data_IF_377840756250
#
_entry.id   IF_377840756250
#
_cell.length_a   1.000
_cell.length_b   1.000
_cell.length_c   1.000
_cell.angle_alpha   90.00
_cell.angle_beta   90.00
_cell.angle_gamma   90.00
#
_symmetry.space_group_name_H-M   'P 1'
#
loop_
_entity.id
_entity.type
_entity.pdbx_description
1 polymer ?
#
# COMPACT_ATOMS: atom_id res chain seq x y z
N UNK A 1 -12.90 -71.53 -6.39
CA UNK A 1 -11.20 -71.84 -7.84
C UNK A 1 -11.64 -70.22 -8.45
N UNK A 2 -12.51 -69.74 -8.97
CA UNK A 2 -12.60 -68.34 -9.44
C UNK A 2 -12.26 -67.18 -8.57
N UNK A 3 -12.17 -67.16 -7.24
CA UNK A 3 -11.84 -65.95 -6.01
C UNK A 3 -10.77 -65.90 -5.40
N UNK A 4 -10.05 -67.53 -6.23
CA UNK A 4 -8.38 -67.27 -6.09
C UNK A 4 -7.84 -66.83 -7.35
N UNK A 5 -8.45 -67.15 -8.26
CA UNK A 5 -7.82 -66.54 -9.45
C UNK A 5 -7.72 -64.78 -9.20
N UNK A 6 -9.04 -64.39 -9.11
CA UNK A 6 -9.00 -62.53 -8.68
C UNK A 6 -7.93 -62.42 -7.74
N UNK A 7 -7.69 -63.33 -6.68
CA UNK A 7 -6.51 -62.18 -5.54
C UNK A 7 -4.92 -62.61 -6.64
N UNK A 8 -5.25 -63.57 -7.10
CA UNK A 8 -3.94 -63.83 -7.93
C UNK A 8 -3.70 -63.05 -9.31
N UNK A 9 -4.19 -62.07 -9.66
CA UNK A 9 -4.44 -61.46 -10.75
C UNK A 9 -4.10 -59.99 -10.13
N UNK A 10 -5.24 -59.77 -8.88
CA UNK A 10 -4.83 -58.53 -7.88
C UNK A 10 -3.74 -58.51 -7.09
N UNK A 11 -2.49 -59.24 -6.97
CA UNK A 11 -1.74 -59.92 -5.95
C UNK A 11 -0.34 -59.79 -7.71
N UNK A 12 -0.76 -59.58 -8.91
CA UNK A 12 0.11 -59.59 -10.42
C UNK A 12 0.44 -58.25 -10.51
N UNK A 13 -1.27 -57.45 -10.57
CA UNK A 13 -1.34 -55.80 -10.82
C UNK A 13 -0.46 -55.21 -9.61
N UNK A 14 -0.48 -55.37 -8.22
CA UNK A 14 0.29 -54.99 -7.25
C UNK A 14 1.52 -54.49 -7.42
N UNK A 15 2.13 -55.86 -7.52
CA UNK A 15 3.49 -56.63 -7.59
C UNK A 15 3.96 -55.85 -9.11
N UNK A 16 3.60 -55.29 -10.19
CA UNK A 16 3.82 -54.58 -11.25
C UNK A 16 3.95 -53.18 -11.39
N UNK A 17 2.70 -52.75 -10.25
CA UNK A 17 2.75 -51.19 -9.99
C UNK A 17 4.04 -50.80 -8.89
N UNK A 18 4.29 -51.61 -7.90
CA UNK A 18 5.19 -51.55 -7.36
C UNK A 18 7.15 -51.43 -7.83
N UNK A 19 7.11 -52.70 -9.14
CA UNK A 19 8.25 -52.31 -9.77
C UNK A 19 8.36 -51.34 -10.82
N UNK A 20 7.24 -50.56 -11.32
CA UNK A 20 7.15 -49.72 -12.02
C UNK A 20 7.55 -48.78 -11.09
N UNK A 21 7.08 -48.21 -9.95
CA UNK A 21 7.16 -47.51 -8.79
C UNK A 21 8.87 -47.13 -8.87
N UNK A 22 9.42 -48.73 -8.12
CA UNK A 22 10.72 -48.75 -7.98
C UNK A 22 11.65 -48.58 -9.27
N UNK A 23 11.75 -48.47 -10.76
CA UNK A 23 12.41 -48.12 -11.97
C UNK A 23 12.27 -46.75 -11.66
N UNK A 24 11.22 -46.54 -11.53
CA UNK A 24 10.94 -44.47 -11.73
C UNK A 24 11.55 -44.29 -10.95
N UNK A 25 11.59 -44.72 -9.18
CA UNK A 25 12.55 -44.17 -8.30
C UNK A 25 13.80 -44.23 -8.52
N UNK A 26 14.24 -45.11 -9.15
CA UNK A 26 15.62 -45.23 -9.48
C UNK A 26 16.58 -44.58 -11.04
N UNK A 27 15.06 -44.01 -11.94
CA UNK A 27 15.56 -43.13 -13.51
C UNK A 27 15.22 -42.02 -13.04
N UNK A 28 14.36 -41.91 -11.96
CA UNK A 28 14.21 -40.40 -12.13
C UNK A 28 15.53 -39.51 -11.18
N UNK A 29 15.66 -38.85 -11.61
CA UNK A 29 17.21 -38.07 -11.00
C UNK A 29 16.56 -37.50 -9.94
N UNK A 30 17.10 -37.53 -8.20
CA UNK A 30 16.13 -37.02 -7.25
C UNK A 30 17.24 -35.81 -7.24
N UNK A 31 16.33 -34.55 -8.06
CA UNK A 31 16.96 -33.19 -7.49
C UNK A 31 17.34 -33.42 -6.25
N UNK A 32 18.68 -32.60 -6.17
CA UNK A 32 19.22 -32.32 -4.81
C UNK A 32 18.44 -30.95 -4.48
N UNK A 33 18.00 -31.04 -3.22
CA UNK A 33 17.18 -29.60 -3.33
C UNK A 33 18.18 -28.78 -3.75
N UNK A 34 17.96 -27.45 -4.28
CA UNK A 34 18.70 -26.38 -4.65
C UNK A 34 18.71 -25.48 -3.72
N UNK A 35 18.16 -25.93 -2.63
CA UNK A 35 18.59 -24.75 -1.46
C UNK A 35 19.08 -25.39 -0.49
N UNK A 36 21.12 -25.81 -0.38
CA UNK A 36 21.91 -26.00 0.37
C UNK A 36 21.73 -24.90 1.64
N UNK A 37 21.67 -25.23 2.65
CA UNK A 37 21.10 -24.51 3.89
C UNK A 37 22.94 -23.80 3.93
N UNK A 38 22.77 -22.09 3.32
CA UNK A 38 23.97 -21.45 3.41
C UNK A 38 24.41 -21.17 5.05
N UNK A 39 25.52 -22.96 4.78
CA UNK A 39 26.09 -22.60 6.04
C UNK A 39 26.79 -21.02 6.18
N UNK A 40 26.61 -20.38 7.16
CA UNK A 40 27.02 -18.94 7.21
C UNK A 40 28.61 -19.35 7.71
N UNK A 41 28.77 -18.91 6.42
CA UNK A 41 30.77 -18.49 7.04
C UNK A 41 30.57 -17.25 7.93
N UNK A 42 30.56 -17.44 9.14
CA UNK A 42 31.16 -16.79 10.20
C UNK A 42 32.61 -16.25 9.52
N UNK A 43 32.19 -14.98 8.91
CA UNK A 43 32.99 -14.01 8.34
C UNK A 43 32.28 -12.64 9.45
N UNK A 44 33.07 -12.12 10.44
CA UNK A 44 32.05 -10.74 11.05
C UNK A 44 32.13 -9.74 10.54
N UNK A 45 31.98 -9.16 9.44
CA UNK A 45 32.40 -8.07 8.48
C UNK A 45 31.13 -7.80 7.43
N UNK A 46 29.94 -8.71 7.35
CA UNK A 46 28.75 -8.08 6.97
C UNK A 46 27.35 -8.17 7.39
N UNK A 47 27.05 -7.64 8.78
CA UNK A 47 26.31 -7.46 9.10
C UNK A 47 25.60 -6.38 8.71
N UNK A 48 24.53 -6.83 7.52
CA UNK A 48 23.60 -6.25 6.76
C UNK A 48 22.53 -5.08 7.93
N UNK A 49 22.51 -4.19 7.60
CA UNK A 49 21.64 -2.96 8.07
C UNK A 49 20.28 -3.42 8.59
N UNK A 50 19.91 -3.83 9.49
CA UNK A 50 18.50 -3.12 9.87
C UNK A 50 17.76 -2.07 9.95
N UNK A 51 16.49 -2.22 9.67
CA UNK A 51 15.78 -0.60 8.67
C UNK A 51 14.61 -1.21 9.87
N UNK A 52 14.14 0.19 10.53
CA UNK A 52 13.00 0.49 11.46
C UNK A 52 12.14 1.40 10.76
N UNK A 53 11.10 0.65 10.26
CA UNK A 53 9.72 1.51 9.29
C UNK A 53 8.54 2.18 9.90
N UNK A 54 8.33 2.80 10.41
CA UNK A 54 7.10 3.55 10.91
C UNK A 54 6.51 4.16 9.75
N UNK A 55 5.00 3.58 9.95
CA UNK A 55 3.40 4.10 9.20
C UNK A 55 2.54 4.42 10.22
N UNK A 56 2.37 5.95 10.17
CA UNK A 56 1.26 6.47 10.88
C UNK A 56 0.45 7.08 10.27
N UNK A 57 -0.85 6.93 9.93
CA UNK A 57 -2.14 7.76 9.21
C UNK A 57 -3.39 7.19 9.38
N UNK A 58 -4.08 7.26 7.95
CA UNK A 58 -5.69 7.10 8.14
C UNK A 58 -6.15 5.61 8.06
N UNK A 59 -6.91 5.74 7.09
CA UNK A 59 -7.37 4.08 6.58
C UNK A 59 -6.47 3.69 5.50
N UNK A 60 -6.03 4.62 4.49
CA UNK A 60 -4.68 4.06 3.58
C UNK A 60 -3.88 3.73 3.89
N UNK A 61 -2.82 3.93 5.61
CA UNK A 61 -2.16 3.48 6.18
C UNK A 61 -2.33 1.69 7.35
N UNK A 62 -3.62 1.84 7.02
CA UNK A 62 -4.56 0.60 7.82
C UNK A 62 -4.54 -0.34 6.74
N UNK A 63 -4.51 0.37 5.38
CA UNK A 63 -4.73 -1.05 4.39
C UNK A 63 -5.99 -1.22 4.38
N UNK A 64 -7.12 -0.43 4.15
CA UNK A 64 -8.86 -0.92 4.17
C UNK A 64 -8.61 -0.95 2.59
N UNK A 65 -9.76 -1.95 1.92
CA UNK A 65 -9.49 -2.22 0.41
C UNK A 65 -8.46 -3.27 -0.15
N UNK A 66 -7.16 -3.60 0.98
CA UNK A 66 -6.01 -4.40 0.66
C UNK A 66 -7.02 -5.82 0.62
N UNK A 67 -7.71 -6.81 -0.06
CA UNK A 67 -8.15 -8.22 -0.33
C UNK A 67 -6.77 -9.15 0.53
N UNK A 68 -5.71 -8.62 0.68
CA UNK A 68 -4.92 -9.98 0.94
C UNK A 68 -4.85 -9.64 2.38
N UNK A 69 -5.15 -8.67 2.88
CA UNK A 69 -5.61 -8.51 4.61
C UNK A 69 -3.56 -7.96 4.61
N UNK A 70 -2.99 -7.92 4.38
CA UNK A 70 -1.43 -7.21 4.99
C UNK A 70 -1.28 -6.16 5.08
N UNK A 71 -2.08 -4.88 5.04
CA UNK A 71 -2.16 -3.74 5.39
C UNK A 71 -1.53 -2.46 3.74
N UNK A 72 -2.05 -2.78 2.93
CA UNK A 72 -1.70 -2.04 1.60
C UNK A 72 -0.44 -2.20 1.63
N UNK A 73 0.20 -0.78 1.17
CA UNK A 73 1.15 -0.15 0.76
C UNK A 73 2.52 -0.32 1.74
N UNK A 74 2.10 -0.39 2.89
CA UNK A 74 3.09 -0.37 3.92
C UNK A 74 3.96 -1.95 4.08
N UNK A 75 3.50 -2.95 3.76
CA UNK A 75 4.65 -4.19 3.86
C UNK A 75 4.90 -4.10 2.45
N UNK A 76 4.23 -3.84 1.44
CA UNK A 76 5.16 -3.82 0.02
C UNK A 76 6.14 -3.14 0.26
N UNK A 77 6.44 -1.74 0.80
CA UNK A 77 7.13 -1.07 0.65
C UNK A 77 8.43 -1.72 1.64
N UNK A 78 7.91 -2.34 2.36
CA UNK A 78 8.84 -3.04 3.39
C UNK A 78 9.51 -4.19 2.80
N UNK A 79 9.07 -5.49 1.98
CA UNK A 79 9.38 -6.28 1.30
C UNK A 79 10.48 -5.96 0.12
N UNK A 80 9.74 -4.95 -0.72
CA UNK A 80 11.00 -4.59 -1.58
C UNK A 80 12.20 -3.62 -0.89
N UNK A 81 12.07 -2.76 -0.77
CA UNK A 81 13.38 -2.23 -0.01
C UNK A 81 14.32 -3.29 1.24
N UNK A 82 13.21 -4.22 1.62
CA UNK A 82 14.46 -4.97 2.07
C UNK A 82 15.38 -5.92 1.33
N UNK A 83 14.40 -6.76 -0.45
CA UNK A 83 15.00 -7.49 -0.85
C UNK A 83 16.45 -6.47 -1.90
N UNK A 84 16.07 -5.30 -2.36
CA UNK A 84 16.72 -3.91 -3.02
C UNK A 84 18.01 -4.12 -2.42
N UNK A 85 17.87 -3.39 -1.01
CA UNK A 85 19.45 -3.36 -0.31
C UNK A 85 19.81 -4.70 0.44
N UNK A 86 19.33 -5.55 0.26
CA UNK A 86 19.04 -7.02 0.90
C UNK A 86 19.75 -6.61 2.09
N UNK A 87 19.01 -6.40 2.66
CA UNK A 87 18.68 -5.93 4.91
C UNK A 87 18.75 -7.11 5.04
N UNK A 88 19.44 -7.21 6.97
CA UNK A 88 19.10 -8.13 7.29
C UNK A 88 17.34 -8.42 8.04
N UNK A 89 16.98 -7.31 8.31
CA UNK A 89 15.11 -7.51 8.38
C UNK A 89 14.81 -5.75 8.33
N UNK A 90 13.80 -5.38 7.56
CA UNK A 90 12.64 -4.14 7.91
C UNK A 90 11.99 -4.58 9.06
N UNK A 91 11.83 -3.65 9.97
CA UNK A 91 10.78 -3.81 11.15
C UNK A 91 10.07 -2.90 10.99
N UNK A 92 8.67 -3.28 10.70
CA UNK A 92 7.72 -2.15 10.37
C UNK A 92 6.23 -2.57 11.78
N UNK A 93 6.20 -0.77 12.33
CA UNK A 93 5.45 -0.28 12.65
C UNK A 93 4.38 0.23 11.71
N UNK A 94 3.08 -0.62 11.85
CA UNK A 94 1.56 0.34 10.97
C UNK A 94 0.61 0.82 12.19
N UNK A 95 0.47 1.57 12.10
CA UNK A 95 -0.54 2.85 12.93
C UNK A 95 -1.18 3.39 12.09
N UNK A 96 -2.43 2.88 11.06
CA UNK A 96 -3.28 3.22 10.31
C UNK A 96 -4.00 3.17 11.00
N UNK A 97 -5.41 4.18 11.61
CA UNK A 97 -6.69 4.27 11.65
C UNK A 97 -7.79 4.76 10.84
N UNK A 98 -8.62 3.71 10.35
CA UNK A 98 -9.77 4.01 9.45
C UNK A 98 -10.53 5.37 9.90
N UNK A 99 -10.64 6.51 9.00
CA UNK A 99 -11.58 7.44 9.08
C UNK A 99 -10.41 8.87 10.27
N UNK A 100 -9.44 8.13 10.39
CA UNK A 100 -9.01 9.29 11.57
C UNK A 100 -8.86 10.60 10.63
N UNK A 101 -8.71 11.71 11.40
CA UNK A 101 -8.61 13.03 10.52
C UNK A 101 -7.01 13.57 10.71
N UNK A 102 -6.32 14.77 10.49
CA UNK A 102 -5.00 15.07 11.35
C UNK A 102 -5.17 15.55 13.01
N UNK A 103 -6.00 16.27 13.18
CA UNK A 103 -6.53 16.58 14.66
C UNK A 103 -6.76 15.35 15.84
N UNK A 104 -7.27 13.94 14.99
CA UNK A 104 -7.50 12.63 15.63
C UNK A 104 -5.94 12.05 15.69
N UNK A 105 -5.29 12.30 14.49
CA UNK A 105 -4.04 11.37 14.46
C UNK A 105 -3.16 12.22 15.69
N UNK A 106 -2.86 13.11 15.45
CA UNK A 106 -1.69 14.28 16.20
C UNK A 106 -2.66 13.78 17.93
N UNK A 107 -3.28 13.24 18.28
CA UNK A 107 -4.24 13.09 19.74
C UNK A 107 -3.79 12.11 19.99
N UNK A 108 -3.39 10.91 19.44
CA UNK A 108 -3.13 9.80 19.07
C UNK A 108 -1.86 9.55 19.55
N UNK A 109 -0.60 10.38 18.93
CA UNK A 109 0.68 10.47 18.48
C UNK A 109 0.80 10.77 19.76
N UNK A 110 0.03 11.92 20.45
CA UNK A 110 0.67 12.27 22.07
C UNK A 110 0.28 11.89 23.23
N UNK A 111 -0.50 10.33 22.72
CA UNK A 111 -0.90 9.45 23.93
C UNK A 111 -0.53 8.14 23.88
N UNK A 112 -0.03 8.03 22.62
CA UNK A 112 0.17 6.42 22.58
C UNK A 112 2.05 6.32 23.08
N UNK A 113 2.28 5.83 23.97
CA UNK A 113 3.64 5.82 24.55
C UNK A 113 4.65 4.88 23.10
N UNK A 114 3.82 3.77 23.17
CA UNK A 114 4.05 2.78 21.64
C UNK A 114 3.94 3.55 20.24
N UNK A 115 3.93 4.39 19.96
CA UNK A 115 3.93 5.09 18.75
C UNK A 115 4.94 5.76 18.67
N UNK A 116 4.85 6.87 20.23
CA UNK A 116 5.98 7.72 20.81
C UNK A 116 7.63 7.09 20.68
N UNK A 117 7.38 5.53 21.23
CA UNK A 117 9.02 4.80 21.22
C UNK A 117 8.83 4.50 20.02
N UNK A 118 8.62 4.11 19.35
CA UNK A 118 8.68 3.24 17.71
C UNK A 118 9.18 4.80 16.62
N UNK A 119 8.34 6.00 17.03
CA UNK A 119 8.92 6.83 16.03
C UNK A 119 10.47 7.35 16.60
N UNK A 120 10.64 7.47 17.93
CA UNK A 120 11.83 7.88 18.19
C UNK A 120 13.31 6.97 17.46
N UNK A 121 12.50 5.56 17.63
CA UNK A 121 13.87 4.57 16.87
C UNK A 121 13.64 4.34 15.18
N UNK A 122 12.55 4.89 14.68
CA UNK A 122 12.59 4.93 13.04
C UNK A 122 13.52 5.92 12.92
N UNK A 123 13.93 4.72 11.16
CA UNK A 123 14.74 5.54 10.13
C UNK A 123 14.29 5.91 9.26
N UNK A 124 13.08 5.42 8.79
CA UNK A 124 12.35 6.78 7.69
C UNK A 124 10.30 5.89 8.33
N UNK A 125 10.02 7.56 7.87
CA UNK A 125 8.53 7.56 8.47
C UNK A 125 7.54 7.68 7.48
N UNK A 126 6.29 7.17 6.89
CA UNK A 126 5.53 7.61 6.01
C UNK A 126 4.56 7.90 6.55
N UNK A 127 3.21 8.74 6.16
CA UNK A 127 2.32 9.73 6.80
C UNK A 127 1.18 9.49 5.57
N UNK A 128 -0.30 9.09 5.87
CA UNK A 128 -1.36 9.21 4.90
C UNK A 128 -2.55 9.95 5.95
N UNK A 129 -2.55 11.28 5.27
CA UNK A 129 -3.64 12.38 6.26
C UNK A 129 -4.18 13.30 5.31
N UNK A 130 -5.90 13.65 5.60
CA UNK A 130 -5.81 14.74 4.93
C UNK A 130 -7.50 14.41 3.94
N UNK A 131 -7.32 12.85 3.36
CA UNK A 131 -8.94 12.32 3.39
C UNK A 131 -9.98 12.53 3.94
N UNK A 132 -9.74 12.70 5.22
CA UNK A 132 -10.92 12.57 6.26
C UNK A 132 -11.46 13.98 6.36
N UNK A 133 -9.85 14.85 6.33
CA UNK A 133 -10.41 16.23 7.16
C UNK A 133 -10.96 17.18 5.45
N UNK A 134 -10.82 16.70 4.23
CA UNK A 134 -11.46 16.81 3.45
C UNK A 134 -12.74 16.33 3.02
N UNK A 135 -12.85 15.19 3.45
CA UNK A 135 -14.42 14.56 3.47
C UNK A 135 -15.21 15.48 4.63
N UNK A 136 -14.39 15.62 5.78
CA UNK A 136 -15.39 16.09 6.89
C UNK A 136 -15.99 17.69 6.30
N UNK A 137 -15.32 18.55 6.07
CA UNK A 137 -15.61 19.92 5.10
C UNK A 137 -16.76 19.67 4.35
N UNK A 138 -16.88 18.48 3.23
CA UNK A 138 -17.72 17.93 2.19
C UNK A 138 -19.35 17.44 3.16
N UNK A 139 -19.27 16.85 4.23
CA UNK A 139 -20.24 16.23 4.68
C UNK A 139 -20.74 17.72 5.56
N UNK A 140 -19.96 18.36 6.63
CA UNK A 140 -20.28 19.85 7.38
C UNK A 140 -21.21 20.69 6.09
N UNK A 141 -21.20 21.01 5.18
CA UNK A 141 -21.42 21.90 3.68
C UNK A 141 -22.02 21.54 2.75
N UNK A 142 -22.72 20.27 2.40
CA UNK A 142 -23.04 19.67 1.82
C UNK A 142 -23.90 20.16 0.76
N UNK A 143 -24.89 20.72 0.95
CA UNK A 143 -25.78 22.20 0.25
C UNK A 143 -24.91 23.41 -0.03
N UNK A 144 -24.25 23.76 -1.40
CA UNK A 144 -23.70 24.41 -1.43
C UNK A 144 -22.30 24.62 -1.27
N UNK A 145 -21.77 23.64 -1.49
CA UNK A 145 -20.33 23.51 -1.79
C UNK A 145 -19.79 24.40 -3.13
N UNK A 146 -18.55 24.98 -2.71
CA UNK A 146 -17.97 26.11 -3.42
C UNK A 146 -16.35 26.06 -3.71
N UNK A 147 -15.57 26.31 -4.09
CA UNK A 147 -14.15 26.33 -3.95
C UNK A 147 -13.91 27.20 -2.86
N UNK A 148 -14.38 28.54 -2.76
CA UNK A 148 -14.51 29.33 -1.82
C UNK A 148 -14.97 28.89 -0.50
N UNK A 149 -15.54 27.82 -0.40
CA UNK A 149 -15.71 26.87 0.94
C UNK A 149 -14.43 26.78 1.54
N UNK A 150 -13.46 25.91 0.69
CA UNK A 150 -12.38 25.25 1.53
C UNK A 150 -11.59 26.07 1.98
N UNK A 151 -11.39 27.49 1.55
CA UNK A 151 -9.96 28.19 1.63
C UNK A 151 -9.76 28.52 3.28
N UNK A 152 -10.92 28.75 4.34
CA UNK A 152 -10.32 28.49 5.65
C UNK A 152 -9.91 26.99 6.10
N UNK A 153 -10.69 26.06 5.56
CA UNK A 153 -10.10 24.66 5.83
C UNK A 153 -9.02 24.33 5.28
N UNK A 154 -8.63 24.38 4.19
CA UNK A 154 -7.45 24.23 4.09
C UNK A 154 -5.99 24.79 4.42
N UNK A 155 -6.58 26.32 5.20
CA UNK A 155 -5.38 26.69 5.82
C UNK A 155 -5.28 26.12 7.30
N UNK A 156 -6.20 25.76 7.62
CA UNK A 156 -6.15 24.69 9.08
C UNK A 156 -5.87 23.34 8.86
N UNK A 157 -5.90 22.85 8.28
CA UNK A 157 -5.43 21.60 7.43
C UNK A 157 -4.07 21.84 7.10
N UNK A 158 -3.02 22.99 6.99
CA UNK A 158 -1.96 22.92 6.30
C UNK A 158 -1.47 23.13 8.14
N UNK A 159 -2.09 24.01 8.72
CA UNK A 159 -1.69 24.36 10.38
C UNK A 159 -1.26 22.85 10.88
N UNK A 160 -2.43 21.94 10.87
CA UNK A 160 -2.58 20.66 11.31
C UNK A 160 -1.16 19.62 10.93
N UNK A 161 -0.72 20.00 9.30
CA UNK A 161 0.04 19.19 8.95
C UNK A 161 1.07 19.38 9.54
N UNK A 162 1.45 20.81 9.80
CA UNK A 162 2.51 21.25 10.59
C UNK A 162 3.17 21.08 11.68
N UNK A 163 1.79 21.11 12.89
CA UNK A 163 1.84 20.42 13.79
C UNK A 163 2.14 18.87 14.23
N UNK A 164 1.63 18.01 13.33
CA UNK A 164 1.67 17.01 12.85
C UNK A 164 3.55 16.84 12.93
N UNK A 165 4.10 16.62 11.68
CA UNK A 165 5.01 16.84 11.62
C UNK A 165 6.35 17.76 12.79
N UNK A 166 6.01 18.62 13.42
CA UNK A 166 6.51 19.00 14.86
C UNK A 166 6.97 18.08 15.36
N UNK A 167 5.53 16.95 16.23
CA UNK A 167 5.94 16.19 16.69
C UNK A 167 6.33 15.41 16.54
N UNK A 168 6.79 14.92 15.26
CA UNK A 168 7.47 13.81 14.70
C UNK A 168 8.78 14.09 15.32
N UNK A 169 9.53 15.32 14.48
CA UNK A 169 10.27 15.80 14.92
C UNK A 169 11.14 16.11 16.10
N UNK A 170 10.25 16.36 17.69
CA UNK A 170 10.74 16.24 18.15
C UNK A 170 10.60 14.85 19.15
N UNK A 171 10.26 13.88 18.58
CA UNK A 171 10.14 12.88 18.93
C UNK A 171 11.59 12.27 18.26
N UNK A 172 11.98 12.47 16.52
CA UNK A 172 13.11 12.00 15.87
C UNK A 172 13.25 13.31 15.03
N UNK A 173 14.78 13.61 15.00
CA UNK A 173 14.95 15.12 14.41
C UNK A 173 15.91 14.31 12.92
N UNK A 174 16.14 13.10 13.14
CA UNK A 174 16.74 12.73 11.64
C UNK A 174 16.02 12.07 10.53
N UNK A 175 14.99 10.94 11.20
CA UNK A 175 13.96 9.82 10.16
C UNK A 175 13.40 10.70 9.35
N UNK A 176 13.95 10.44 7.84
CA UNK A 176 12.81 11.19 6.87
C UNK A 176 11.10 10.94 6.88
N UNK A 177 10.82 11.79 6.19
CA UNK A 177 9.25 11.81 6.74
C UNK A 177 8.55 11.95 5.21
N UNK A 178 8.06 10.62 4.88
CA UNK A 178 7.39 10.31 3.53
C UNK A 178 5.76 10.84 3.97
N UNK A 179 5.51 11.97 3.04
CA UNK A 179 3.89 12.41 3.29
C UNK A 179 3.29 11.93 2.18
N UNK A 180 1.97 11.25 1.64
CA UNK A 180 1.43 10.79 0.99
C UNK A 180 0.05 12.09 0.74
N UNK A 181 0.20 11.91 -0.40
CA UNK A 181 -0.92 13.24 -0.67
C UNK A 181 -2.17 13.01 -0.57
N UNK A 182 -3.34 13.35 -0.97
CA UNK A 182 -4.96 12.75 -1.02
C UNK A 182 -4.92 12.46 -2.60
N UNK A 183 -5.72 11.85 -3.25
CA UNK A 183 -6.53 11.60 -4.18
C UNK A 183 -8.15 11.68 -4.53
N UNK A 184 -8.80 11.83 -5.58
CA UNK A 184 -10.10 11.94 -5.73
C UNK A 184 -10.64 10.95 -6.52
N UNK A 185 -11.35 10.64 -5.56
CA UNK A 185 -12.14 9.10 -6.00
C UNK A 185 -13.48 8.95 -6.53
N UNK A 186 -14.05 9.90 -6.46
CA UNK A 186 -14.74 10.73 -7.17
C UNK A 186 -15.06 10.89 -8.88
N UNK A 187 -13.70 11.17 -8.96
CA UNK A 187 -13.83 11.82 -10.61
C UNK A 187 -13.96 10.77 -11.96
N UNK A 188 -13.99 9.51 -11.65
CA UNK A 188 -14.75 8.59 -12.73
C UNK A 188 -16.34 8.68 -13.19
N UNK A 189 -16.81 8.84 -11.79
CA UNK A 189 -18.13 8.88 -11.58
C UNK A 189 -18.81 10.10 -11.71
N UNK A 190 -18.11 11.42 -11.82
CA UNK A 190 -18.76 12.58 -12.05
C UNK A 190 -16.83 13.57 -12.55
N UNK A 191 -17.06 13.38 -13.65
CA UNK A 191 -15.81 14.16 -14.21
C UNK A 191 -16.11 15.55 -14.64
N UNK A 192 -17.15 16.08 -14.75
CA UNK A 192 -18.08 17.28 -14.58
C UNK A 192 -17.95 17.58 -13.56
N UNK A 193 -17.50 17.19 -12.27
CA UNK A 193 -17.44 18.13 -11.22
C UNK A 193 -15.55 18.72 -10.97
N UNK A 194 -15.60 19.46 -12.17
CA UNK A 194 -14.13 19.66 -12.22
C UNK A 194 -13.72 20.22 -10.64
N UNK A 195 -14.38 21.14 -10.21
CA UNK A 195 -14.19 21.96 -8.84
C UNK A 195 -13.65 20.85 -7.71
N UNK A 196 -14.25 19.56 -7.86
CA UNK A 196 -13.18 18.99 -7.40
C UNK A 196 -12.35 17.87 -7.30
N UNK A 197 -11.79 18.21 -8.92
CA UNK A 197 -9.92 18.29 -8.88
C UNK A 197 -9.10 19.24 -8.43
N UNK A 198 -9.72 20.74 -8.44
CA UNK A 198 -9.19 21.81 -8.07
C UNK A 198 -9.01 21.82 -6.73
N UNK A 199 -9.77 21.46 -5.52
CA UNK A 199 -9.98 21.25 -4.45
C UNK A 199 -8.83 20.13 -4.06
N UNK A 200 -8.93 18.79 -4.34
CA UNK A 200 -7.99 17.96 -4.32
C UNK A 200 -6.88 18.35 -4.23
N UNK A 201 -6.22 19.38 -5.76
CA UNK A 201 -4.74 19.63 -5.80
C UNK A 201 -4.32 20.74 -4.96
N UNK A 202 -5.73 21.61 -4.31
CA UNK A 202 -5.83 23.15 -3.37
C UNK A 202 -5.30 21.76 -2.41
N UNK A 203 -5.77 21.04 -1.98
CA UNK A 203 -5.27 20.11 -0.72
C UNK A 203 -3.75 19.74 -0.44
N UNK A 204 -3.34 19.55 -1.73
CA UNK A 204 -2.04 18.36 -2.16
C UNK A 204 -0.99 19.54 -1.95
N UNK A 205 -0.89 20.68 -2.34
CA UNK A 205 -0.26 21.78 -2.64
C UNK A 205 -0.13 22.48 -0.68
N UNK A 206 -1.00 22.15 -0.25
CA UNK A 206 -1.50 22.88 0.96
C UNK A 206 -0.11 21.90 2.23
N UNK A 207 -0.54 20.92 1.58
CA UNK A 207 0.85 19.71 2.15
C UNK A 207 1.77 19.82 1.87
N UNK A 208 2.14 19.51 0.56
CA UNK A 208 3.37 20.31 0.27
C UNK A 208 3.97 21.13 0.74
N UNK A 209 3.44 22.53 0.80
CA UNK A 209 3.64 23.54 1.55
C UNK A 209 4.14 23.86 2.92
N UNK A 210 3.25 22.76 3.85
CA UNK A 210 4.21 22.37 5.18
C UNK A 210 4.98 21.51 5.32
N UNK A 211 5.48 21.00 4.44
CA UNK A 211 6.84 20.15 4.47
C UNK A 211 7.80 21.09 4.22
N UNK A 212 7.49 22.19 2.76
CA UNK A 212 8.82 23.11 3.02
C UNK A 212 9.24 23.97 4.04
N UNK A 213 8.77 23.65 5.16
CA UNK A 213 9.32 24.42 6.49
C UNK A 213 10.18 23.46 7.33
N UNK A 214 9.99 22.18 7.02
CA UNK A 214 11.18 20.97 8.08
C UNK A 214 11.90 20.54 6.52
N UNK A 215 13.09 19.87 7.74
CA UNK A 215 13.97 19.47 6.89
C UNK A 215 13.88 17.83 6.86
N UNK A 216 14.36 16.48 5.53
CA UNK A 216 13.90 15.70 5.26
C UNK A 216 12.71 15.45 5.30
N UNK A 217 11.90 16.07 4.68
CA UNK A 217 9.90 15.92 4.72
C UNK A 217 9.73 16.04 3.15
N UNK A 218 9.20 14.96 2.67
CA UNK A 218 8.91 14.20 1.26
C UNK A 218 7.73 14.34 0.88
N UNK A 219 6.91 15.38 0.03
CA UNK A 219 5.84 15.21 -0.36
C UNK A 219 5.47 13.57 -1.50
N UNK A 220 4.67 12.89 -1.50
CA UNK A 220 4.65 11.74 -2.36
C UNK A 220 3.30 11.88 -3.14
N UNK A 221 3.21 11.90 -4.20
CA UNK A 221 2.25 12.61 -5.03
C UNK A 221 1.48 11.16 -5.26
N UNK A 222 0.22 10.93 -5.09
CA UNK A 222 -0.81 10.02 -5.73
C UNK A 222 -2.19 10.13 -6.33
N UNK A 223 -2.20 11.42 -6.31
CA UNK A 223 -3.67 11.91 -7.05
C UNK A 223 -3.75 11.15 -8.31
N UNK A 224 -2.76 11.91 -9.61
CA UNK A 224 -2.93 10.88 -10.72
C UNK A 224 -2.52 9.80 -10.94
N UNK A 225 -2.20 8.56 -9.65
CA UNK A 225 -2.25 7.56 -9.65
C UNK A 225 -3.39 6.95 -10.02
N UNK A 226 -3.93 7.79 -8.97
CA UNK A 226 -5.25 6.58 -8.86
C UNK A 226 -6.90 7.37 -8.74
N UNK A 227 -7.03 8.80 -9.46
CA UNK A 227 -8.21 9.34 -9.65
C UNK A 227 -8.99 8.48 -11.24
N UNK A 228 -7.86 8.68 -12.68
CA UNK A 228 -8.46 7.57 -13.77
C UNK A 228 -8.15 6.27 -13.79
N UNK A 229 -7.63 5.42 -12.36
CA UNK A 229 -7.50 4.19 -13.14
C UNK A 229 -6.27 4.66 -13.90
N UNK A 230 -6.05 2.99 -14.03
CA UNK A 230 -5.17 2.28 -15.10
C UNK A 230 -5.71 2.41 -16.63
N UNK A 231 -5.13 2.84 -17.54
CA UNK A 231 -5.47 3.07 -19.08
C UNK A 231 -5.39 1.44 -19.47
N UNK A 232 -6.64 0.78 -19.83
CA UNK A 232 -6.99 -0.15 -20.94
C UNK A 232 -5.58 -1.05 -21.36
N UNK A 233 -4.34 -0.30 -21.63
CA UNK A 233 -2.80 -1.20 -22.01
C UNK A 233 -2.27 -2.17 -20.92
N UNK A 234 -2.72 -2.18 -19.99
CA UNK A 234 -2.15 -3.31 -18.60
C UNK A 234 -3.40 -4.60 -19.08
N UNK A 235 -3.39 -5.18 -19.91
CA UNK A 235 -4.24 -6.50 -20.57
C UNK A 235 -5.18 -7.03 -19.13
N UNK A 236 -5.63 -6.49 -18.66
CA UNK A 236 -7.24 -7.50 -17.81
C UNK A 236 -8.58 -7.06 -18.64
N UNK A 237 -8.61 -6.90 -19.58
CA UNK A 237 -10.23 -6.89 -20.62
C UNK A 237 -10.96 -8.12 -20.11
N UNK A 238 -11.51 -7.82 -18.81
CA UNK A 238 -13.18 -8.34 -18.49
C UNK A 238 -13.95 -8.23 -20.01
N UNK A 239 -13.60 -9.12 -20.86
CA UNK A 239 -14.64 -9.63 -21.82
C UNK A 239 -16.03 -9.73 -21.25
N UNK A 240 -17.04 -9.06 -21.02
CA UNK A 240 -18.38 -8.87 -20.96
C UNK A 240 -18.94 -9.32 -21.59
N UNK A 241 -18.90 -10.74 -22.47
CA UNK A 241 -20.02 -10.94 -23.86
C UNK A 241 -21.26 -10.20 -23.70
N UNK A 242 -21.61 -9.43 -24.94
CA UNK A 242 -22.04 -8.77 -25.12
C UNK A 242 -23.71 -9.73 -25.86
N UNK A 243 -24.32 -10.05 -24.53
CA UNK A 243 -25.69 -10.75 -25.00
C UNK A 243 -26.12 -9.63 -25.45
N UNK A 244 -26.61 -9.62 -26.96
CA UNK A 244 -27.38 -8.99 -27.73
C UNK A 244 -29.23 -9.54 -26.75
N UNK A 245 -29.91 -8.22 -26.57
CA UNK A 245 -31.61 -8.00 -27.34
C UNK A 245 -31.93 -6.77 -26.49
N UNK A 246 -32.43 -5.75 -26.96
CA UNK A 246 -33.64 -4.93 -27.03
C UNK A 246 -33.62 -3.69 -26.39
N UNK A 247 -33.96 -2.57 -27.35
CA UNK A 247 -34.52 -1.43 -27.28
C UNK A 247 -35.29 -1.26 -25.46
N UNK A 248 -33.96 -0.20 -24.73
CA UNK A 248 -34.87 1.23 -24.46
C UNK A 248 -33.91 2.25 -24.35
N UNK A 249 -33.97 3.55 -25.22
CA UNK A 249 -33.44 4.67 -25.15
C UNK A 249 -33.39 5.26 -23.86
N UNK A 250 -32.72 4.34 -22.40
CA UNK A 250 -32.17 5.51 -21.61
C UNK A 250 -31.27 5.55 -21.27
N UNK A 251 -30.78 7.04 -20.66
CA UNK A 251 -29.03 6.97 -20.41
C UNK A 251 -28.67 6.34 -19.45
N UNK A 252 -28.25 4.73 -19.89
CA UNK A 252 -26.95 4.50 -19.47
C UNK A 252 -26.15 5.29 -19.09
N UNK A 253 -25.56 5.89 -17.93
CA UNK A 253 -24.68 6.22 -17.17
C UNK A 253 -23.92 5.35 -17.06
N UNK A 254 -22.77 5.08 -18.02
CA UNK A 254 -21.81 4.27 -18.16
C UNK A 254 -21.07 4.21 -16.97
N UNK A 255 -21.27 3.81 -15.78
CA UNK A 255 -20.37 4.11 -14.66
C UNK A 255 -18.98 3.28 -15.26
N UNK A 256 -17.92 4.34 -15.19
CA UNK A 256 -16.27 3.79 -15.37
C UNK A 256 -16.06 2.94 -14.19
N UNK A 257 -15.28 2.34 -14.12
CA UNK A 257 -14.87 1.50 -12.90
C UNK A 257 -13.78 1.94 -12.77
N UNK A 258 -13.19 2.47 -11.67
CA UNK A 258 -11.62 2.60 -11.04
C UNK A 258 -11.13 1.34 -11.17
N UNK A 259 -9.71 1.08 -11.70
CA UNK A 259 -9.54 -0.37 -11.71
C UNK A 259 -8.54 -0.65 -10.45
N UNK A 260 -8.77 0.06 -9.98
CA UNK A 260 -7.28 0.57 -9.32
C UNK A 260 -8.33 0.55 -7.64
N UNK A 261 -9.34 1.09 -7.45
CA UNK A 261 -10.35 1.33 -6.38
C UNK A 261 -10.55 0.14 -6.46
N UNK A 262 -11.40 -0.18 -4.65
CA UNK A 262 -11.77 -1.60 -4.11
C UNK A 262 -13.15 -1.35 -4.48
N UNK A 263 -13.59 -2.39 -5.53
CA UNK A 263 -14.75 -2.58 -5.02
C UNK A 263 -16.26 -2.34 -4.19
N UNK A 264 -15.67 -3.07 -3.46
CA UNK A 264 -16.46 -2.78 -2.16
C UNK A 264 -16.94 -1.67 -1.94
N UNK A 265 -15.99 -0.67 -1.87
CA UNK A 265 -16.74 0.89 -1.16
C UNK A 265 -16.50 1.87 -2.16
N UNK A 266 -15.58 1.43 -3.62
CA UNK A 266 -15.44 2.87 -4.90
C UNK A 266 -14.42 3.60 -4.40
N UNK A 267 -14.07 4.15 -2.95
CA UNK A 267 -13.04 4.86 -2.20
C UNK A 267 -11.52 4.92 -2.05
N UNK A 268 -11.52 3.15 -1.04
CA UNK A 268 -9.82 2.95 -0.94
C UNK A 268 -9.26 2.06 -2.27
N UNK A 269 -7.97 2.42 -2.35
CA UNK A 269 -7.46 1.66 -3.01
C UNK A 269 -7.50 0.38 -2.99
N UNK A 270 -7.62 -0.72 -4.24
CA UNK A 270 -7.53 -1.94 -4.25
C UNK A 270 -5.13 -2.32 -4.30
N UNK A 271 -5.61 -4.21 -4.62
CA UNK A 271 -4.22 -4.48 -3.96
C UNK A 271 -3.24 -3.82 -5.51
N UNK A 272 -3.93 -3.18 -6.35
CA UNK A 272 -3.40 -2.19 -7.87
C UNK A 272 -2.64 -1.32 -7.01
N UNK A 273 -3.71 -0.78 -6.66
CA UNK A 273 -3.69 0.92 -6.31
C UNK A 273 -2.85 0.78 -5.33
N UNK A 274 -3.10 -0.18 -4.20
CA UNK A 274 -1.75 -0.06 -3.09
C UNK A 274 -0.34 -0.15 -3.74
N UNK A 275 0.07 -1.51 -4.78
CA UNK A 275 0.97 -1.25 -5.06
C UNK A 275 1.38 0.37 -6.31
N UNK A 276 0.86 0.87 -6.51
CA UNK A 276 1.16 1.67 -7.69
C UNK A 276 1.51 2.96 -6.11
N UNK A 277 1.19 3.10 -4.88
CA UNK A 277 1.20 3.81 -4.36
C UNK A 277 2.96 3.42 -3.18
N UNK A 278 2.75 2.29 -3.09
CA UNK A 278 4.17 1.24 -2.65
C UNK A 278 5.23 1.89 -3.45
N UNK A 279 4.92 1.77 -5.17
CA UNK A 279 6.25 2.25 -6.06
C UNK A 279 6.82 3.42 -5.70
N UNK A 280 5.33 4.20 -5.62
CA UNK A 280 5.92 5.95 -5.41
C UNK A 280 7.00 5.92 -4.19
N UNK A 281 6.08 5.50 -3.01
CA UNK A 281 6.96 5.70 -1.84
C UNK A 281 8.21 5.35 -2.08
N UNK A 282 8.43 3.72 -2.82
CA UNK A 282 9.91 3.36 -3.16
C UNK A 282 10.90 4.05 -3.54
N UNK A 283 10.21 4.51 -4.86
CA UNK A 283 11.02 5.60 -5.26
C UNK A 283 12.09 6.90 -4.93
N UNK A 284 10.68 7.08 -3.91
CA UNK A 284 11.26 8.64 -3.33
C UNK A 284 12.21 7.94 -2.20
N UNK A 285 12.09 6.85 -1.77
CA UNK A 285 13.12 5.97 -0.82
C UNK A 285 14.13 5.67 -1.31
N UNK A 286 14.17 5.44 -2.94
CA UNK A 286 15.88 4.82 -2.99
C UNK A 286 16.82 6.29 -3.69
N UNK A 287 15.91 7.47 -3.83
CA UNK A 287 16.39 9.01 -4.29
C UNK A 287 16.78 9.66 -2.96
N UNK A 288 16.37 8.95 -1.47
CA UNK A 288 16.90 9.39 -0.41
C UNK A 288 17.09 8.62 0.67
N UNK A 289 18.03 7.74 -0.11
CA UNK A 289 18.42 6.17 0.77
C UNK A 289 19.73 6.61 1.66
N UNK A 290 20.57 7.71 1.25
CA UNK A 290 21.73 7.89 2.32
C UNK A 290 20.69 8.48 3.42
N UNK A 291 20.08 9.04 3.69
CA UNK A 291 19.11 9.92 5.20
C UNK A 291 18.35 8.64 6.13
N UNK A 292 18.27 7.37 5.17
CA UNK A 292 17.68 6.31 6.01
C UNK A 292 18.41 4.48 6.19
N UNK A 293 19.63 4.52 5.98
CA UNK A 293 20.51 3.29 5.53
C UNK A 293 21.47 3.78 6.35
N UNK A 294 21.33 4.20 6.98
CA UNK A 294 22.55 4.00 8.52
C UNK A 294 24.04 2.80 7.80
N UNK A 295 25.24 2.97 7.59
CA UNK A 295 26.14 2.30 7.75
C UNK A 295 26.09 1.90 9.15
N UNK A 296 25.95 0.75 9.46
CA UNK A 296 26.45 0.39 10.57
C UNK A 296 28.16 0.22 11.29
N UNK A 297 28.45 1.27 11.67
CA UNK A 297 30.10 1.48 12.01
C UNK A 297 30.67 0.55 13.23
#
# INVERSE_FOLDING_TARGET
>A
MKIMKGIIHLLLVVIGALLIFFVLNQAIPKEQARLEPVVASDKDSDKKPKVHYVAIGDSLTEGIGDQTNRGGFVPIVADDIQSRYNLTSVEVENYGVAGERSDQILKRMKKDTSIQENLKSADFITLTVGGNDLMKVIQDNFFGLTIKTFNKPIKKYQARVTELLDEIRTLNQQAPIYVLGIYNPFYLNFPEITDMQTIVDNWNAATEKALTEGTSAYFIPINDLLYQGLDDKVGITSELEETDNSSSEGNKLSIVDNNVLYDGDKFHPNNIGYQLMANTVRDELIKTQDEWIKEQN
#
